data_IF_644876720726
#
_entry.id   IF_644876720726
#
_cell.length_a   1.000
_cell.length_b   1.000
_cell.length_c   1.000
_cell.angle_alpha   90.00
_cell.angle_beta   90.00
_cell.angle_gamma   90.00
#
_symmetry.space_group_name_H-M   'P 1'
#
loop_
_entity.id
_entity.type
_entity.pdbx_description
1 polymer ?
#
# COMPACT_ATOMS: atom_id res chain seq x y z
N UNK A 1 -6.09 14.16 -2.78
CA UNK A 1 -5.63 15.99 -2.73
C UNK A 1 -5.59 15.56 -4.51
N UNK A 2 -5.88 15.04 -5.64
CA UNK A 2 -6.06 15.19 -6.79
C UNK A 2 -6.90 16.08 -7.37
N UNK A 3 -6.33 17.50 -7.58
CA UNK A 3 -6.88 18.51 -8.97
C UNK A 3 -8.42 18.31 -8.70
N UNK A 4 -9.17 19.28 -7.77
CA UNK A 4 -10.24 19.90 -7.55
C UNK A 4 -9.91 21.39 -7.32
N UNK A 5 -10.23 22.32 -7.90
CA UNK A 5 -9.26 23.70 -8.26
C UNK A 5 -10.17 24.49 -6.69
N UNK A 6 -9.34 25.16 -6.22
CA UNK A 6 -9.80 25.47 -4.95
C UNK A 6 -11.08 26.51 -5.12
N UNK A 7 -11.87 26.77 -6.31
CA UNK A 7 -12.46 27.75 -6.77
C UNK A 7 -14.09 26.31 -6.70
N UNK A 8 -13.85 25.49 -6.65
CA UNK A 8 -14.98 24.54 -6.24
C UNK A 8 -15.48 23.92 -4.91
N UNK A 9 -16.30 25.12 -3.62
CA UNK A 9 -16.27 24.38 -2.48
C UNK A 9 -17.40 23.24 -2.25
N UNK A 10 -18.19 23.46 -3.23
CA UNK A 10 -19.37 23.00 -3.76
C UNK A 10 -18.79 21.07 -3.79
N UNK A 11 -18.13 20.64 -5.02
CA UNK A 11 -16.80 19.73 -5.71
C UNK A 11 -16.44 19.09 -4.53
N UNK A 12 -16.02 20.05 -3.62
CA UNK A 12 -15.00 19.43 -2.90
C UNK A 12 -15.73 18.92 -1.35
N UNK A 13 -16.90 19.24 -0.68
CA UNK A 13 -17.97 19.08 -0.10
C UNK A 13 -18.16 17.67 -0.03
N UNK A 14 -18.75 17.48 -1.80
CA UNK A 14 -19.39 16.59 -2.08
C UNK A 14 -18.46 15.34 -2.35
N UNK A 15 -17.31 15.79 -2.51
CA UNK A 15 -16.17 14.55 -3.06
C UNK A 15 -15.92 14.09 -1.49
N UNK A 16 -15.51 14.81 -0.20
CA UNK A 16 -15.13 14.37 1.20
C UNK A 16 -16.49 13.60 1.88
N UNK A 17 -17.65 13.79 1.57
CA UNK A 17 -18.61 13.57 1.88
C UNK A 17 -19.11 12.16 0.89
N UNK A 18 -18.57 11.77 -0.42
CA UNK A 18 -18.52 10.25 -0.68
C UNK A 18 -17.22 9.80 0.30
N UNK A 19 -16.46 9.81 0.32
CA UNK A 19 -15.03 9.40 0.77
C UNK A 19 -15.17 8.85 2.40
N UNK A 20 -16.00 9.92 2.59
CA UNK A 20 -16.32 9.38 4.34
C UNK A 20 -17.58 8.30 4.38
N UNK A 21 -18.06 8.27 3.66
CA UNK A 21 -20.02 7.64 3.46
C UNK A 21 -19.15 6.00 3.01
N UNK A 22 -18.16 5.96 1.98
CA UNK A 22 -17.60 4.95 1.55
C UNK A 22 -16.75 4.21 3.30
N UNK A 23 -16.16 5.01 3.47
CA UNK A 23 -14.73 4.42 4.59
C UNK A 23 -16.37 4.17 5.92
N UNK A 24 -17.52 4.97 5.84
CA UNK A 24 -17.94 4.73 7.30
C UNK A 24 -18.66 3.02 6.41
N UNK A 25 -19.20 2.87 5.73
CA UNK A 25 -19.52 1.47 4.78
C UNK A 25 -18.49 0.52 5.11
N UNK A 26 -17.10 0.68 4.50
CA UNK A 26 -16.54 -0.42 4.96
C UNK A 26 -15.93 -0.63 6.58
N UNK A 27 -16.41 0.34 7.02
CA UNK A 27 -16.22 0.29 8.53
C UNK A 27 -16.87 -0.67 9.16
N UNK A 28 -18.47 -0.44 8.59
CA UNK A 28 -19.14 -1.80 9.24
C UNK A 28 -19.28 -3.11 8.60
N UNK A 29 -18.69 -3.03 7.35
CA UNK A 29 -18.47 -4.47 7.00
C UNK A 29 -17.63 -4.99 7.66
N UNK A 30 -16.34 -4.40 7.60
CA UNK A 30 -15.47 -5.18 8.28
C UNK A 30 -15.61 -5.41 9.69
N UNK A 31 -16.71 -4.59 10.75
CA UNK A 31 -16.66 -5.11 12.37
C UNK A 31 -17.92 -6.05 12.15
N UNK A 32 -18.67 -6.02 10.65
CA UNK A 32 -19.78 -7.17 10.90
C UNK A 32 -19.34 -8.62 10.22
N UNK A 33 -18.39 -8.42 9.80
CA UNK A 33 -17.78 -9.54 8.96
C UNK A 33 -16.03 -9.32 9.18
N UNK A 34 -15.83 -9.94 10.63
CA UNK A 34 -14.37 -9.73 10.62
C UNK A 34 -13.33 -10.21 9.97
N UNK A 35 -13.14 -11.18 9.75
CA UNK A 35 -12.49 -12.28 9.11
C UNK A 35 -12.35 -12.26 7.50
N UNK A 36 -13.83 -12.48 7.46
CA UNK A 36 -13.91 -11.47 5.48
C UNK A 36 -13.60 -10.18 5.04
N UNK A 37 -14.34 -9.46 5.97
CA UNK A 37 -13.66 -7.57 6.04
C UNK A 37 -12.34 -8.12 5.72
N UNK A 38 -11.38 -8.44 6.72
CA UNK A 38 -9.99 -8.77 7.02
C UNK A 38 -9.40 -9.18 5.47
N UNK A 39 -9.64 -10.36 4.93
CA UNK A 39 -9.37 -10.60 3.75
C UNK A 39 -9.38 -10.08 2.52
N UNK A 40 -10.62 -9.53 2.46
CA UNK A 40 -10.47 -8.21 1.24
C UNK A 40 -9.99 -7.45 1.81
N UNK A 41 -9.98 -6.88 2.52
CA UNK A 41 -8.50 -5.75 2.82
C UNK A 41 -7.03 -6.35 3.09
N UNK A 42 -6.71 -7.71 2.47
CA UNK A 42 -5.67 -8.15 2.21
C UNK A 42 -5.27 -8.38 1.07
N UNK A 43 -6.30 -9.06 0.03
CA UNK A 43 -6.27 -9.08 -0.93
C UNK A 43 -6.46 -7.20 -1.98
N UNK A 44 -6.56 -6.42 -1.13
CA UNK A 44 -7.11 -5.20 -2.39
C UNK A 44 -5.44 -4.19 -2.00
N UNK A 45 -4.77 -4.69 -0.69
CA UNK A 45 -3.97 -4.37 -0.23
C UNK A 45 -2.87 -4.94 -1.33
N UNK A 46 -2.66 -5.76 -1.63
CA UNK A 46 -2.02 -6.70 -2.34
C UNK A 46 -1.81 -6.58 -4.16
N UNK A 47 -3.15 -6.17 -3.97
CA UNK A 47 -3.26 -5.40 -5.68
C UNK A 47 -3.08 -4.18 -5.54
N UNK A 48 -3.23 -3.23 -4.96
CA UNK A 48 -2.64 -1.57 -4.80
C UNK A 48 -1.42 -1.72 -4.85
N UNK A 49 -0.47 -2.63 -4.21
CA UNK A 49 1.33 -2.71 -3.89
C UNK A 49 1.33 -3.21 -5.56
N UNK A 50 1.09 -4.21 -6.00
CA UNK A 50 1.25 -5.14 -7.58
C UNK A 50 0.90 -3.28 -8.37
N UNK A 51 0.38 -2.88 -8.52
CA UNK A 51 -0.23 -2.17 -9.46
C UNK A 51 0.19 -1.28 -9.34
N UNK A 52 0.44 -0.22 -8.19
CA UNK A 52 1.47 1.18 -7.83
C UNK A 52 2.64 1.19 -8.43
N UNK A 53 3.47 -0.30 -7.88
CA UNK A 53 4.43 -0.83 -8.38
C UNK A 53 4.62 -1.05 -9.71
N UNK A 54 4.24 -1.44 -10.34
CA UNK A 54 4.05 -1.63 -11.81
C UNK A 54 3.82 -0.71 -12.85
N UNK A 55 3.28 0.63 -12.32
CA UNK A 55 2.61 1.65 -13.01
C UNK A 55 3.92 3.06 -12.46
N UNK A 56 4.77 2.52 -11.34
CA UNK A 56 5.80 3.18 -11.12
C UNK A 56 7.21 2.75 -12.48
N UNK A 57 6.81 1.52 -12.67
CA UNK A 57 7.57 1.28 -13.38
C UNK A 57 7.29 1.56 -14.83
N UNK A 58 6.39 1.56 -15.43
CA UNK A 58 5.63 1.98 -16.73
C UNK A 58 6.02 3.40 -17.17
N UNK A 59 5.90 3.86 -15.78
CA UNK A 59 6.54 5.46 -15.78
C UNK A 59 7.94 5.65 -16.10
N UNK A 60 8.43 4.71 -15.85
CA UNK A 60 10.19 4.43 -16.00
C UNK A 60 10.50 4.15 -17.25
N UNK A 61 9.77 3.31 -17.73
CA UNK A 61 10.02 2.62 -19.16
C UNK A 61 9.61 3.86 -20.23
N UNK A 62 8.86 4.55 -19.85
CA UNK A 62 8.38 5.09 -20.57
C UNK A 62 9.48 6.37 -21.54
N UNK A 63 10.40 6.76 -20.36
CA UNK A 63 11.85 7.40 -20.58
C UNK A 63 13.26 6.96 -21.11
N UNK A 64 12.78 5.56 -20.35
CA UNK A 64 14.74 4.50 -20.21
C UNK A 64 14.07 4.17 -21.79
N UNK A 65 13.13 3.57 -22.25
CA UNK A 65 12.48 2.87 -23.58
C UNK A 65 13.66 1.21 -23.18
N UNK A 66 13.29 0.71 -22.38
CA UNK A 66 13.89 -0.74 -22.25
C UNK A 66 13.60 -1.69 -23.31
N UNK A 67 14.36 -2.29 -23.85
CA UNK A 67 14.17 -3.13 -24.80
C UNK A 67 13.29 -4.26 -24.99
N UNK A 68 12.61 -4.62 -23.59
CA UNK A 68 11.74 -5.53 -23.78
C UNK A 68 10.00 -4.66 -22.51
N UNK A 69 9.22 -4.92 -22.53
CA UNK A 69 7.98 -4.44 -22.30
C UNK A 69 7.85 -5.48 -20.99
N UNK A 70 7.42 -5.13 -19.62
CA UNK A 70 7.33 -5.45 -18.84
C UNK A 70 6.01 -6.64 -18.61
N UNK A 71 6.35 -7.57 -18.05
CA UNK A 71 5.28 -8.63 -17.96
C UNK A 71 4.62 -8.28 -16.80
N UNK A 72 3.46 -7.73 -16.89
CA UNK A 72 2.95 -7.39 -16.25
C UNK A 72 1.81 -8.58 -15.03
N UNK A 73 1.58 -9.30 -15.70
CA UNK A 73 0.41 -10.27 -15.28
C UNK A 73 1.04 -11.13 -14.23
N UNK A 74 2.69 -11.31 -14.15
CA UNK A 74 3.68 -12.20 -13.41
C UNK A 74 4.30 -10.82 -12.70
N UNK A 75 4.30 -10.16 -12.95
CA UNK A 75 5.17 -8.77 -11.92
C UNK A 75 3.90 -7.75 -11.05
N UNK A 76 2.74 -7.60 -11.22
CA UNK A 76 1.88 -6.98 -10.23
C UNK A 76 1.25 -7.96 -9.04
N UNK A 77 1.07 -9.33 -9.48
CA UNK A 77 0.69 -10.56 -8.24
C UNK A 77 2.25 -11.01 -7.58
N UNK A 78 3.15 -10.88 -7.77
CA UNK A 78 4.42 -10.87 -7.38
C UNK A 78 4.62 -10.18 -6.13
N UNK A 79 5.19 -8.35 -6.81
CA UNK A 79 5.39 -7.83 -6.76
C UNK A 79 3.95 -7.08 -5.27
N UNK A 80 2.77 -7.45 -5.26
CA UNK A 80 1.73 -7.25 -4.13
C UNK A 80 1.39 -7.92 -3.37
N UNK A 81 1.70 -9.64 -3.42
CA UNK A 81 0.93 -10.51 -2.23
C UNK A 81 2.49 -10.83 -1.66
N UNK A 82 3.41 -11.01 -1.99
CA UNK A 82 4.74 -10.99 -1.39
C UNK A 82 5.06 -10.32 -0.11
N UNK A 83 4.75 -9.24 0.20
CA UNK A 83 5.21 -8.02 1.06
C UNK A 83 3.83 -8.25 1.66
N UNK A 84 2.78 -8.95 1.59
CA UNK A 84 1.34 -8.78 2.62
C UNK A 84 1.29 -9.96 3.17
N UNK A 85 1.07 -11.14 2.60
CA UNK A 85 0.66 -12.87 2.40
C UNK A 85 1.91 -13.33 3.42
N UNK A 86 3.18 -13.69 2.62
CA UNK A 86 4.35 -14.03 3.55
C UNK A 86 4.43 -13.48 4.81
N UNK A 87 4.40 -12.03 4.95
CA UNK A 87 4.58 -12.08 6.69
C UNK A 87 3.44 -12.66 7.39
N UNK A 88 2.40 -12.51 6.92
CA UNK A 88 1.12 -12.22 7.80
C UNK A 88 0.90 -14.18 8.12
N UNK A 89 1.48 -15.02 6.84
CA UNK A 89 1.25 -16.26 7.67
C UNK A 89 1.78 -17.04 8.57
N UNK A 90 3.06 -15.90 8.99
CA UNK A 90 4.05 -16.22 9.91
C UNK A 90 3.27 -16.31 11.58
N UNK A 91 4.25 -16.97 11.98
CA UNK A 91 3.70 -17.06 13.36
C UNK A 91 3.69 -16.12 14.56
N UNK A 92 4.90 -14.93 14.28
CA UNK A 92 5.00 -13.79 14.84
C UNK A 92 3.93 -13.04 14.40
N UNK A 93 3.02 -13.04 13.40
CA UNK A 93 1.98 -12.02 12.91
C UNK A 93 0.89 -12.85 13.27
N UNK A 94 1.05 -14.27 13.90
CA UNK A 94 -0.28 -14.38 14.31
C UNK A 94 -0.91 -13.79 16.00
N UNK A 95 0.81 -13.87 16.56
CA UNK A 95 0.34 -13.18 17.89
C UNK A 95 0.36 -11.95 17.91
N UNK A 96 0.99 -11.29 17.14
CA UNK A 96 0.45 -9.47 16.90
C UNK A 96 -0.86 -9.47 16.28
N UNK A 97 -1.98 -10.60 15.62
CA UNK A 97 -2.98 -10.49 15.19
C UNK A 97 -4.10 -10.71 16.63
N UNK A 98 -3.60 -11.43 17.49
CA UNK A 98 -4.06 -11.95 18.69
C UNK A 98 -4.41 -10.90 19.86
N UNK A 99 -3.26 -10.15 20.20
CA UNK A 99 -3.72 -8.93 20.54
C UNK A 99 -4.60 -8.17 20.07
N UNK A 100 -4.91 -8.09 19.18
CA UNK A 100 -5.98 -6.76 18.30
C UNK A 100 -7.12 -7.60 17.84
N UNK A 101 -7.38 -8.53 17.59
CA UNK A 101 -8.61 -9.45 17.51
C UNK A 101 -8.51 -10.86 17.05
N UNK A 102 -8.80 -11.48 18.60
CA UNK A 102 -9.27 -13.03 18.11
C UNK A 102 -9.48 -13.82 16.99
N UNK A 103 -10.41 -13.44 16.55
CA UNK A 103 -11.22 -13.51 15.72
C UNK A 103 -10.22 -14.20 13.92
N UNK A 104 -9.13 -12.87 13.74
CA UNK A 104 -8.46 -13.10 12.92
C UNK A 104 -7.47 -13.70 12.89
N UNK A 105 -7.01 -14.59 13.74
CA UNK A 105 -6.10 -15.33 13.99
C UNK A 105 -5.80 -16.81 12.75
N UNK A 106 -6.73 -17.40 12.89
CA UNK A 106 -7.25 -18.31 11.53
C UNK A 106 -8.07 -18.02 10.66
N UNK A 107 -7.79 -16.30 9.83
CA UNK A 107 -8.07 -16.17 8.85
C UNK A 107 -7.96 -16.99 7.38
N UNK A 108 -6.50 -17.57 7.64
CA UNK A 108 -6.08 -18.93 6.52
C UNK A 108 -6.47 -20.19 6.96
N UNK A 109 -7.24 -20.59 7.65
CA UNK A 109 -8.05 -21.50 8.05
C UNK A 109 -7.34 -22.85 8.09
N UNK A 110 -6.33 -22.56 8.23
CA UNK A 110 -4.52 -23.53 8.32
C UNK A 110 -3.89 -24.04 6.98
N UNK A 111 -4.43 -23.12 6.33
CA UNK A 111 -3.53 -23.14 4.78
C UNK A 111 -2.23 -22.18 5.00
N UNK A 112 -1.78 -21.64 6.09
CA UNK A 112 -0.86 -20.81 6.28
C UNK A 112 0.35 -21.41 5.35
N UNK A 113 0.85 -22.96 5.22
CA UNK A 113 1.83 -23.12 4.69
C UNK A 113 1.82 -23.66 3.29
N UNK A 114 0.68 -23.87 2.88
CA UNK A 114 0.05 -23.59 1.36
C UNK A 114 0.25 -22.27 0.85
N UNK A 115 -0.61 -21.29 1.08
CA UNK A 115 -0.30 -19.76 1.28
C UNK A 115 1.23 -19.41 1.11
N UNK A 116 1.85 -19.52 1.68
CA UNK A 116 3.23 -19.45 1.90
C UNK A 116 4.07 -20.23 0.55
N UNK A 117 4.22 -21.34 0.42
CA UNK A 117 4.31 -22.05 -0.80
C UNK A 117 4.15 -21.33 -2.19
N UNK A 118 2.79 -21.00 -2.25
CA UNK A 118 1.98 -20.76 -3.43
C UNK A 118 2.49 -19.66 -3.91
N UNK A 119 2.48 -18.16 -2.30
CA UNK A 119 3.22 -17.01 -2.82
C UNK A 119 4.26 -17.04 -3.09
N UNK A 120 5.17 -17.99 -2.51
CA UNK A 120 6.54 -17.56 -2.54
C UNK A 120 7.17 -18.29 -4.08
N UNK A 121 6.61 -19.94 -4.44
CA UNK A 121 6.37 -20.73 -5.65
C UNK A 121 6.54 -19.15 -6.69
N UNK A 122 5.11 -18.88 -6.99
CA UNK A 122 4.79 -17.93 -7.92
C UNK A 122 5.63 -16.42 -8.56
N UNK A 123 6.52 -16.10 -6.73
CA UNK A 123 7.25 -14.84 -6.76
C UNK A 123 8.86 -15.82 -7.55
N UNK A 124 9.26 -16.57 -7.17
CA UNK A 124 10.47 -17.34 -8.24
C UNK A 124 10.11 -17.24 -9.64
N UNK A 125 8.36 -17.78 -9.63
CA UNK A 125 8.60 -18.11 -10.83
C UNK A 125 8.18 -16.27 -11.62
N UNK A 126 7.47 -15.48 -11.55
CA UNK A 126 7.87 -14.33 -11.96
C UNK A 126 9.27 -13.66 -11.60
N UNK A 127 10.39 -13.67 -11.09
CA UNK A 127 11.40 -13.94 -10.91
C UNK A 127 12.47 -14.43 -12.29
N UNK A 128 11.81 -15.67 -12.10
CA UNK A 128 12.44 -16.03 -13.45
C UNK A 128 11.67 -15.44 -15.09
N UNK A 129 10.51 -15.14 -14.94
CA UNK A 129 10.02 -14.71 -16.20
C UNK A 129 11.06 -13.23 -16.61
N UNK A 130 10.97 -12.52 -15.04
CA UNK A 130 11.84 -11.12 -15.33
C UNK A 130 12.87 -11.42 -16.41
N UNK A 131 14.24 -12.56 -15.23
CA UNK A 131 15.30 -13.27 -16.18
C UNK A 131 15.28 -13.13 -17.68
N UNK A 132 14.40 -13.95 -17.53
CA UNK A 132 14.05 -14.30 -19.38
C UNK A 132 13.75 -13.17 -20.12
N UNK A 133 12.90 -12.51 -19.79
CA UNK A 133 12.72 -10.93 -20.46
C UNK A 133 13.56 -10.09 -19.99
N UNK A 134 14.82 -10.79 -19.49
CA UNK A 134 16.08 -9.56 -19.39
C UNK A 134 15.51 -8.25 -18.39
N UNK A 135 14.44 -8.43 -17.96
CA UNK A 135 14.17 -7.49 -17.18
C UNK A 135 14.96 -7.42 -15.50
N UNK A 136 16.34 -7.29 -15.92
CA UNK A 136 16.76 -7.71 -14.21
C UNK A 136 16.92 -6.92 -13.55
N UNK A 137 16.49 -5.41 -13.49
CA UNK A 137 16.44 -4.85 -12.82
C UNK A 137 15.01 -5.09 -11.46
N UNK A 138 14.03 -5.67 -12.35
CA UNK A 138 12.42 -6.03 -11.93
C UNK A 138 12.73 -7.46 -11.47
N UNK A 139 13.53 -8.00 -11.80
CA UNK A 139 14.14 -9.27 -11.30
C UNK A 139 14.66 -9.14 -9.97
N UNK A 140 15.73 -8.45 -9.93
CA UNK A 140 16.43 -8.19 -8.60
C UNK A 140 15.61 -7.30 -7.43
N UNK A 141 14.50 -6.71 -7.69
CA UNK A 141 13.46 -5.98 -7.12
C UNK A 141 12.56 -6.92 -6.56
N UNK A 142 12.20 -8.07 -7.44
CA UNK A 142 11.34 -9.05 -6.68
C UNK A 142 12.45 -10.16 -5.90
N UNK A 143 13.46 -9.92 -6.59
CA UNK A 143 14.47 -10.91 -5.53
C UNK A 143 14.85 -10.38 -4.38
N UNK A 144 14.80 -9.39 -3.83
CA UNK A 144 15.30 -8.44 -2.54
C UNK A 144 13.85 -8.34 -1.74
N UNK A 145 12.60 -8.19 -2.64
CA UNK A 145 11.40 -8.36 -1.57
C UNK A 145 11.06 -9.62 -1.57
N UNK A 146 11.67 -10.77 -2.06
CA UNK A 146 11.41 -11.70 -1.53
C UNK A 146 12.18 -12.38 -0.11
N UNK A 147 13.25 -11.98 -0.43
CA UNK A 147 14.42 -11.99 0.99
C UNK A 147 14.30 -11.04 2.16
N UNK A 148 13.40 -9.93 1.91
CA UNK A 148 12.97 -9.31 2.84
C UNK A 148 11.53 -9.60 3.33
N UNK A 149 10.94 -10.62 2.96
CA UNK A 149 9.67 -10.92 3.16
C UNK A 149 10.22 -12.59 3.87
N UNK A 150 10.74 -13.25 3.91
CA UNK A 150 11.24 -13.98 4.49
C UNK A 150 12.44 -13.70 5.23
N UNK A 151 13.42 -13.37 5.57
CA UNK A 151 14.14 -12.83 6.50
C UNK A 151 13.72 -11.79 7.85
N UNK A 152 12.96 -11.07 7.44
CA UNK A 152 13.10 -9.91 8.36
C UNK A 152 11.75 -10.22 9.07
N UNK A 153 11.71 -9.77 10.30
CA UNK A 153 10.38 -10.22 11.40
C UNK A 153 9.39 -9.11 10.73
N UNK A 154 7.95 -9.79 10.75
CA UNK A 154 6.79 -9.61 9.83
C UNK A 154 6.64 -7.90 9.64
N UNK A 155 6.50 -7.22 11.09
CA UNK A 155 6.43 -5.88 10.87
C UNK A 155 7.16 -5.25 10.30
N UNK A 156 8.28 -5.65 10.42
CA UNK A 156 9.98 -4.92 10.17
C UNK A 156 9.89 -5.08 8.64
N UNK A 157 9.68 -6.43 8.06
CA UNK A 157 9.14 -6.64 6.49
C UNK A 157 8.49 -5.56 5.61
N UNK A 158 7.25 -5.24 6.45
CA UNK A 158 6.02 -4.71 6.21
C UNK A 158 6.15 -3.29 6.22
N UNK A 159 7.14 -2.45 7.32
CA UNK A 159 7.89 -1.30 7.14
C UNK A 159 8.46 -0.97 6.06
N UNK A 160 9.51 -1.75 6.08
CA UNK A 160 10.44 -1.36 5.15
C UNK A 160 9.91 -1.44 3.64
N UNK A 161 8.94 -2.27 3.19
CA UNK A 161 8.87 -2.16 2.15
C UNK A 161 7.45 -1.41 1.92
N UNK A 162 6.50 -1.00 2.66
CA UNK A 162 5.47 0.05 2.98
C UNK A 162 5.99 1.38 2.93
N UNK A 163 7.12 1.79 3.64
CA UNK A 163 7.87 3.38 3.93
C UNK A 163 8.31 3.49 2.89
N UNK A 164 9.79 2.65 2.67
CA UNK A 164 11.17 2.75 1.95
C UNK A 164 10.88 2.55 0.77
N UNK A 165 9.88 1.36 0.24
CA UNK A 165 9.89 0.86 -1.29
C UNK A 165 8.53 1.37 -1.82
N UNK A 166 7.56 1.38 -1.19
CA UNK A 166 6.12 1.53 -2.26
C UNK A 166 6.15 3.05 -1.85
N UNK A 167 6.04 3.39 -0.70
CA UNK A 167 5.69 4.75 -0.37
C UNK A 167 6.67 6.23 -1.27
N UNK A 168 7.98 5.75 -1.17
CA UNK A 168 8.62 6.14 -2.17
C UNK A 168 8.85 6.44 -4.03
N UNK A 169 8.24 4.96 -3.80
CA UNK A 169 7.70 5.15 -5.64
C UNK A 169 6.50 5.80 -5.92
N UNK A 170 5.88 5.64 -5.07
CA UNK A 170 4.39 6.73 -5.10
C UNK A 170 4.61 8.03 -5.07
N UNK A 171 5.23 8.77 -3.91
CA UNK A 171 5.78 10.19 -3.79
C UNK A 171 6.33 10.16 -5.51
N UNK A 172 7.43 9.54 -5.89
CA UNK A 172 8.15 9.84 -7.17
C UNK A 172 7.08 9.78 -8.11
N UNK A 173 5.63 9.06 -8.36
CA UNK A 173 5.04 9.16 -9.36
C UNK A 173 4.54 10.48 -9.11
N UNK A 174 4.02 11.03 -7.83
CA UNK A 174 2.95 12.71 -7.51
C UNK A 174 3.68 13.76 -8.14
N UNK A 175 5.21 13.44 -7.72
CA UNK A 175 5.78 14.67 -8.10
C UNK A 175 6.19 14.45 -9.91
N UNK A 176 5.89 14.08 -10.61
CA UNK A 176 5.63 14.32 -11.98
C UNK A 176 4.25 13.65 -12.38
N UNK A 177 3.72 14.10 -11.93
CA UNK A 177 2.09 13.91 -11.82
C UNK A 177 1.39 15.30 -11.51
N UNK A 178 1.85 15.92 -10.81
CA UNK A 178 0.75 17.37 -10.05
C UNK A 178 1.72 18.07 -10.68
N UNK A 179 1.60 19.31 -11.36
CA UNK A 179 1.13 20.63 -12.05
C UNK A 179 2.13 21.15 -11.62
N UNK A 180 2.21 21.75 -9.79
CA UNK A 180 2.64 22.35 -9.77
C UNK A 180 4.27 21.39 -9.08
N UNK A 181 4.60 20.09 -9.02
CA UNK A 181 5.99 19.66 -8.64
C UNK A 181 6.17 19.72 -10.02
N UNK A 182 5.74 19.48 -10.98
CA UNK A 182 6.33 19.38 -12.38
C UNK A 182 7.18 20.92 -12.75
N UNK A 183 5.90 21.95 -12.29
CA UNK A 183 6.81 23.44 -12.72
C UNK A 183 7.97 23.08 -11.65
N UNK A 184 7.68 22.88 -10.70
CA UNK A 184 9.36 23.14 -9.60
C UNK A 184 10.71 22.76 -9.85
N UNK A 185 10.16 20.95 -10.63
CA UNK A 185 11.19 20.71 -11.01
C UNK A 185 11.69 20.91 -12.77
N UNK A 186 10.89 21.67 -13.58
CA UNK A 186 11.68 22.24 -14.70
C UNK A 186 12.37 23.72 -14.29
N UNK A 187 11.83 24.48 -13.51
CA UNK A 187 12.73 25.54 -12.75
C UNK A 187 13.95 24.30 -11.73
N UNK A 188 14.33 23.60 -11.94
CA UNK A 188 15.72 23.36 -11.26
C UNK A 188 15.57 23.46 -9.46
N UNK A 189 14.04 22.93 -9.26
CA UNK A 189 14.14 22.92 -7.61
C UNK A 189 13.62 21.54 -6.67
N UNK A 190 14.09 20.40 -6.99
CA UNK A 190 13.66 19.00 -6.82
C UNK A 190 12.96 18.86 -5.70
N UNK A 191 14.05 19.44 -4.38
CA UNK A 191 13.55 19.95 -2.94
C UNK A 191 11.99 20.13 -2.93
N UNK A 192 11.64 21.32 -3.44
CA UNK A 192 10.36 21.81 -3.47
C UNK A 192 9.52 21.04 -4.13
N UNK A 193 9.74 20.46 -5.22
CA UNK A 193 9.32 19.64 -5.61
C UNK A 193 8.41 18.33 -4.50
N UNK A 194 9.75 17.83 -4.11
CA UNK A 194 9.14 16.92 -3.54
C UNK A 194 8.16 17.45 -2.15
N UNK A 195 8.43 18.76 -1.75
CA UNK A 195 7.90 18.64 -0.56
C UNK A 195 6.57 18.89 -0.49
N UNK A 196 6.31 19.65 -1.93
CA UNK A 196 4.61 19.65 -2.42
C UNK A 196 4.00 17.92 -2.68
N UNK A 197 5.08 17.48 -3.38
CA UNK A 197 4.28 15.89 -3.08
C UNK A 197 3.91 15.87 -1.40
N UNK A 198 4.57 15.81 -0.58
CA UNK A 198 4.59 15.07 0.65
C UNK A 198 3.76 15.65 1.87
N UNK A 199 3.87 17.30 1.65
CA UNK A 199 3.12 18.34 2.55
C UNK A 199 1.55 17.71 2.28
N UNK A 200 0.73 17.13 1.75
CA UNK A 200 -0.63 16.84 1.72
C UNK A 200 -1.04 15.66 2.66
N UNK A 201 -0.05 14.48 2.72
CA UNK A 201 0.11 13.77 3.49
C UNK A 201 0.46 14.00 5.08
N UNK A 202 1.24 15.17 5.56
CA UNK A 202 1.88 15.16 6.94
C UNK A 202 0.46 15.17 7.88
N UNK A 203 -0.54 15.83 7.91
CA UNK A 203 -2.16 16.17 8.55
C UNK A 203 -2.42 15.13 9.15
N UNK A 204 -2.55 13.89 8.17
CA UNK A 204 -2.65 12.59 8.43
C UNK A 204 -1.38 11.80 9.80
N UNK A 205 -0.56 12.35 9.22
CA UNK A 205 0.80 11.71 10.19
C UNK A 205 1.10 12.32 11.25
N UNK A 206 0.36 13.87 11.51
CA UNK A 206 1.04 14.72 12.94
C UNK A 206 -0.29 14.17 13.58
N UNK A 207 -2.01 14.16 12.79
CA UNK A 207 -3.40 13.60 13.55
C UNK A 207 -2.99 11.94 14.13
N UNK A 208 -2.28 10.91 13.33
CA UNK A 208 -2.16 10.27 14.01
C UNK A 208 -1.00 10.09 15.66
N UNK A 209 -0.01 10.94 15.40
CA UNK A 209 0.68 10.65 16.92
C UNK A 209 0.45 11.92 17.64
N UNK A 210 -0.67 12.80 17.37
CA UNK A 210 -1.23 13.17 18.72
C UNK A 210 -2.19 12.30 19.20
N UNK A 211 -2.99 11.89 18.22
CA UNK A 211 -4.18 10.58 19.07
C UNK A 211 -3.31 10.04 19.55
N UNK A 212 -2.00 8.94 19.56
CA UNK A 212 -0.91 8.06 19.88
C UNK A 212 -0.92 8.87 21.35
N UNK A 213 -0.23 9.93 21.18
CA UNK A 213 0.47 10.72 22.74
C UNK A 213 -0.66 11.26 23.38
N UNK A 214 -1.78 11.55 22.99
CA UNK A 214 -3.01 12.05 23.90
C UNK A 214 -3.19 10.66 24.98
N UNK A 215 -3.33 9.33 24.05
CA UNK A 215 -3.48 8.38 24.84
C UNK A 215 -2.42 7.68 25.67
N UNK A 216 -1.22 7.72 25.54
CA UNK A 216 -0.24 7.77 25.95
C UNK A 216 0.01 8.44 27.21
N UNK A 217 -0.37 9.86 27.01
CA UNK A 217 -0.69 10.75 28.55
C UNK A 217 -1.68 10.58 28.70
N UNK A 218 -3.06 10.08 29.06
CA UNK A 218 -4.17 9.28 29.38
C UNK A 218 -4.41 8.38 30.51
N UNK A 219 -3.30 8.03 30.54
CA UNK A 219 -2.87 6.34 31.20
C UNK A 219 -3.50 4.99 30.89
N UNK A 220 -4.68 5.53 29.87
CA UNK A 220 -5.34 4.40 29.09
C UNK A 220 -3.81 3.53 28.50
N UNK A 221 -4.32 2.16 29.26
CA UNK A 221 -3.34 1.22 28.17
C UNK A 221 -4.30 1.41 26.93
N UNK A 222 -3.53 0.39 25.84
CA UNK A 222 -3.78 0.63 24.72
C UNK A 222 -4.73 -0.95 24.73
N UNK A 223 -5.72 -0.99 24.83
CA UNK A 223 -6.54 -2.43 24.50
C UNK A 223 -6.65 -2.50 23.53
N UNK A 224 -6.85 -4.12 23.71
CA UNK A 224 -6.84 -4.60 22.28
C UNK A 224 -7.67 -4.19 21.52
N UNK A 225 -9.28 -3.63 22.11
CA UNK A 225 -9.98 -3.11 21.29
C UNK A 225 -9.85 -1.47 20.64
N UNK A 226 -8.90 -1.11 21.13
CA UNK A 226 -8.47 0.13 20.76
C UNK A 226 -7.56 0.01 19.24
N UNK A 227 -6.56 -1.28 19.18
CA UNK A 227 -5.68 -1.44 18.15
C UNK A 227 -6.62 -1.81 16.84
N UNK A 228 -7.45 -2.41 17.36
CA UNK A 228 -8.77 -3.16 16.78
C UNK A 228 -9.26 -1.78 15.97
N UNK A 229 -10.08 -1.14 16.45
CA UNK A 229 -10.69 0.06 16.06
C UNK A 229 -9.58 0.63 15.34
N UNK A 230 -8.72 1.22 15.34
CA UNK A 230 -7.65 1.87 14.94
C UNK A 230 -7.40 0.96 13.42
N UNK A 231 -6.59 0.18 13.89
CA UNK A 231 -6.93 -0.94 12.69
C UNK A 231 -7.92 -0.85 11.49
N UNK A 232 -9.25 -1.14 11.63
CA UNK A 232 -10.22 -1.34 11.14
C UNK A 232 -10.45 0.38 10.30
N UNK A 233 -10.19 1.58 11.08
CA UNK A 233 -10.39 2.64 10.31
C UNK A 233 -9.43 2.83 9.36
N UNK A 234 -7.83 2.61 9.72
CA UNK A 234 -6.86 2.78 8.95
C UNK A 234 -7.36 1.90 7.44
N UNK A 235 -8.03 0.92 7.48
CA UNK A 235 -8.04 -0.28 6.50
C UNK A 235 -9.45 0.14 5.62
N UNK A 236 -10.22 0.82 6.67
CA UNK A 236 -11.26 1.52 5.59
C UNK A 236 -11.48 2.61 5.17
N UNK A 237 -10.35 3.66 5.44
CA UNK A 237 -9.95 4.43 4.99
C UNK A 237 -8.84 4.27 3.86
N UNK A 238 -8.46 3.33 3.77
CA UNK A 238 -7.77 2.52 2.40
C UNK A 238 -8.74 2.31 1.13
N UNK A 239 -9.87 2.05 1.37
CA UNK A 239 -10.79 1.82 0.33
C UNK A 239 -11.18 2.71 -0.07
N UNK A 240 -11.53 4.17 -0.14
CA UNK A 240 -11.67 5.34 -0.99
C UNK A 240 -10.26 6.00 -1.48
N UNK A 241 -9.11 5.84 -0.75
CA UNK A 241 -8.11 6.27 -1.11
C UNK A 241 -7.35 5.36 -2.50
N UNK A 242 -8.34 3.73 -2.39
CA UNK A 242 -7.55 3.43 -3.43
C UNK A 242 -8.55 3.43 -4.84
N UNK A 243 -9.81 3.73 -4.52
CA UNK A 243 -10.63 4.59 -5.43
C UNK A 243 -10.16 6.01 -6.42
N UNK A 244 -9.58 6.44 -5.39
CA UNK A 244 -8.59 7.70 -5.96
C UNK A 244 -7.16 7.82 -6.90
N UNK A 245 -6.79 6.62 -6.24
CA UNK A 245 -5.20 6.26 -6.49
C UNK A 245 -5.26 5.77 -7.94
N UNK A 246 -6.78 4.55 -8.11
CA UNK A 246 -6.27 3.47 -9.33
C UNK A 246 -6.73 4.54 -10.78
N UNK A 247 -6.98 5.33 -10.72
CA UNK A 247 -7.49 6.51 -11.90
C UNK A 247 -5.81 6.73 -12.19
N UNK A 248 -5.46 7.11 -11.35
CA UNK A 248 -3.72 7.60 -11.61
C UNK A 248 -2.82 6.34 -12.32
N UNK A 249 -3.26 4.99 -11.07
CA UNK A 249 -2.94 4.05 -11.50
C UNK A 249 -2.95 3.43 -13.24
N UNK A 250 -4.43 3.78 -13.40
CA UNK A 250 -5.05 3.41 -15.05
C UNK A 250 -4.13 4.10 -16.03
N UNK A 251 -4.27 5.20 -15.78
CA UNK A 251 -3.50 6.06 -16.48
C UNK A 251 -1.88 5.90 -16.90
N UNK A 252 -1.20 5.59 -16.22
CA UNK A 252 -0.02 5.02 -16.04
C UNK A 252 0.68 3.91 -16.75
N UNK A 253 -1.00 2.80 -16.65
CA UNK A 253 -0.62 1.42 -17.19
C UNK A 253 -0.71 1.39 -18.75
N UNK A 254 -1.73 2.00 -19.08
CA UNK A 254 -2.34 2.70 -20.41
C UNK A 254 -1.13 3.66 -21.07
#
# INVERSE_FOLDING_TARGET
>A
MVTLPKAAPLKMAVFILIYVVVAVVAVIGILQFNTIGFIIVLFMSAIHFGIGDAAFISELDRRTQPRTKLNRWFYIPAAGFTPVFIPLVNSASTEALASVNPALINWHQGFDSQILAAVTGFSVLAILVMIMGKRNREALDLTLLLLLAHIAPPLIAFAVYFGCWHAMRHTARLTLSLPRCIEDLTQGMPRKAFSHAVIPGLPALVGTFVVAGVMALSGQNFSDEFFWMALVVVWALTVPHMAVTAKLDRAALT
#
